data_IF_594173485353
#
_entry.id   IF_594173485353
#
_cell.length_a   1.000
_cell.length_b   1.000
_cell.length_c   1.000
_cell.angle_alpha   90.00
_cell.angle_beta   90.00
_cell.angle_gamma   90.00
#
_symmetry.space_group_name_H-M   'P 1'
#
loop_
_entity.id
_entity.type
_entity.pdbx_description
1 polymer ?
#
# COMPACT_ATOMS: atom_id res chain seq x y z
N UNK A 1 -11.53 -10.33 -0.66
CA UNK A 1 -12.09 -10.45 -1.57
C UNK A 1 -14.16 -9.82 -1.79
N UNK A 2 -13.97 -9.37 -2.58
CA UNK A 2 -15.65 -8.52 -2.63
C UNK A 2 -16.65 -9.80 -2.94
N UNK A 3 -17.57 -9.11 -2.21
CA UNK A 3 -18.90 -9.61 -2.51
C UNK A 3 -19.41 -9.44 -4.45
N UNK A 4 -20.06 -10.69 -4.67
CA UNK A 4 -20.84 -10.10 -5.88
C UNK A 4 -21.71 -9.00 -6.10
N UNK A 5 -22.46 -8.97 -5.09
CA UNK A 5 -23.44 -7.67 -4.70
C UNK A 5 -22.09 -5.92 -4.49
N UNK A 6 -21.04 -6.06 -3.81
CA UNK A 6 -20.04 -4.78 -4.22
C UNK A 6 -19.34 -4.65 -5.56
N UNK A 7 -19.13 -5.74 -6.01
CA UNK A 7 -18.72 -5.65 -7.58
C UNK A 7 -19.61 -5.22 -8.64
N UNK A 8 -21.16 -5.64 -8.05
CA UNK A 8 -21.94 -4.50 -9.27
C UNK A 8 -22.19 -3.37 -8.44
N UNK A 9 -21.88 -2.71 -7.43
CA UNK A 9 -22.22 -1.31 -7.22
C UNK A 9 -21.05 -0.84 -7.85
N UNK A 10 -19.56 -1.21 -7.90
CA UNK A 10 -18.47 -0.96 -8.03
C UNK A 10 -18.82 -0.79 -9.52
N UNK A 11 -18.57 -1.54 -10.43
CA UNK A 11 -19.13 -1.97 -12.03
C UNK A 11 -20.26 -0.46 -12.66
N UNK A 12 -20.69 -0.50 -11.99
CA UNK A 12 -22.19 0.45 -11.69
C UNK A 12 -21.71 1.76 -11.44
N UNK A 13 -20.72 2.12 -10.38
CA UNK A 13 -20.08 3.55 -9.97
C UNK A 13 -19.01 3.92 -11.14
N UNK A 14 -18.80 3.15 -12.01
CA UNK A 14 -17.67 3.12 -12.81
C UNK A 14 -17.76 3.55 -14.62
N UNK A 15 -19.61 2.99 -14.41
CA UNK A 15 -19.88 3.03 -15.69
C UNK A 15 -20.48 5.11 -16.00
N UNK A 16 -19.94 4.84 -17.45
CA UNK A 16 -21.05 6.24 -17.70
C UNK A 16 -22.35 6.56 -17.20
N UNK A 17 -23.12 5.50 -17.69
CA UNK A 17 -24.37 6.09 -16.68
C UNK A 17 -24.77 6.00 -15.20
N UNK A 18 -23.97 4.97 -14.31
CA UNK A 18 -23.68 5.20 -12.82
C UNK A 18 -22.96 6.83 -12.64
N UNK A 19 -21.59 6.95 -13.79
CA UNK A 19 -21.57 8.44 -13.00
C UNK A 19 -22.19 9.41 -13.64
N UNK A 20 -23.30 9.39 -14.57
CA UNK A 20 -24.18 10.52 -14.55
C UNK A 20 -25.44 10.38 -13.76
N UNK A 21 -25.88 9.60 -12.94
CA UNK A 21 -26.87 9.62 -11.86
C UNK A 21 -26.07 10.32 -10.69
N UNK A 22 -24.67 10.18 -10.89
CA UNK A 22 -23.97 10.70 -9.33
C UNK A 22 -24.05 12.42 -9.84
N UNK A 23 -24.51 13.16 -8.22
CA UNK A 23 -24.27 14.57 -8.55
C UNK A 23 -23.11 14.94 -8.87
N UNK A 24 -23.21 15.90 -9.36
CA UNK A 24 -21.53 16.86 -9.35
C UNK A 24 -20.90 16.88 -8.69
N UNK A 25 -21.30 16.75 -7.56
CA UNK A 25 -20.33 16.52 -5.73
C UNK A 25 -19.86 15.10 -5.69
N UNK A 26 -20.80 14.18 -6.00
CA UNK A 26 -20.66 12.69 -6.09
C UNK A 26 -19.76 12.54 -7.41
N UNK A 27 -19.72 13.38 -8.56
CA UNK A 27 -18.70 12.63 -9.18
C UNK A 27 -16.92 13.30 -9.34
N UNK A 28 -17.15 14.93 -8.65
CA UNK A 28 -15.41 15.06 -7.97
C UNK A 28 -15.23 14.40 -7.31
N UNK A 29 -16.34 13.62 -6.23
CA UNK A 29 -15.63 12.57 -5.19
C UNK A 29 -14.87 11.36 -5.69
N UNK A 30 -15.65 11.22 -6.90
CA UNK A 30 -14.75 9.67 -7.67
C UNK A 30 -13.76 10.24 -8.38
N UNK A 31 -13.54 11.34 -8.86
CA UNK A 31 -12.43 11.72 -10.20
C UNK A 31 -10.63 12.20 -8.80
N UNK A 32 -11.56 12.51 -7.50
CA UNK A 32 -10.25 12.71 -6.34
C UNK A 32 -9.59 11.36 -5.75
N UNK A 33 -10.74 10.11 -5.60
CA UNK A 33 -10.45 9.31 -4.97
C UNK A 33 -9.78 8.20 -6.23
N UNK A 34 -9.49 8.85 -7.52
CA UNK A 34 -9.03 8.23 -8.33
C UNK A 34 -7.86 8.86 -8.66
N UNK A 35 -7.39 10.05 -8.44
CA UNK A 35 -6.48 10.94 -8.07
C UNK A 35 -5.20 10.46 -6.98
N UNK A 36 -5.93 10.46 -5.72
CA UNK A 36 -4.92 9.62 -4.60
C UNK A 36 -4.65 8.76 -5.04
N UNK A 37 -5.43 7.69 -5.46
CA UNK A 37 -4.93 6.08 -5.82
C UNK A 37 -4.02 6.34 -6.50
N UNK A 38 -3.48 7.16 -7.68
CA UNK A 38 -2.53 6.73 -8.81
C UNK A 38 -1.54 7.40 -7.96
N UNK A 39 -1.71 8.50 -6.99
CA UNK A 39 -0.66 9.40 -6.43
C UNK A 39 -0.21 8.18 -5.72
N UNK A 40 -0.72 7.36 -4.46
CA UNK A 40 -0.40 6.51 -3.55
C UNK A 40 0.58 5.36 -4.79
N UNK A 41 -0.01 4.63 -5.49
CA UNK A 41 0.33 3.98 -6.48
C UNK A 41 2.23 4.39 -7.09
N UNK A 42 1.78 5.39 -7.45
CA UNK A 42 3.42 6.29 -8.07
C UNK A 42 4.57 6.07 -6.92
N UNK A 43 3.70 6.49 -5.64
CA UNK A 43 4.66 6.64 -4.24
C UNK A 43 5.20 4.87 -3.90
N UNK A 44 4.83 4.42 -4.03
CA UNK A 44 4.70 3.11 -3.42
C UNK A 44 5.68 2.89 -4.83
N UNK A 45 5.36 2.83 -6.16
CA UNK A 45 6.38 1.96 -7.14
C UNK A 45 7.77 2.68 -7.19
N UNK A 46 7.74 4.15 -6.69
CA UNK A 46 9.34 4.32 -6.43
C UNK A 46 10.20 4.34 -5.33
N UNK A 47 9.20 4.12 -4.37
CA UNK A 47 10.24 3.34 -3.10
C UNK A 47 10.58 2.01 -3.52
N UNK A 48 9.59 1.18 -4.13
CA UNK A 48 10.10 -0.32 -4.57
C UNK A 48 11.22 -0.26 -5.33
N UNK A 49 11.68 0.67 -6.44
CA UNK A 49 12.39 0.63 -7.14
C UNK A 49 13.67 1.12 -6.64
N UNK A 50 13.57 1.94 -5.72
CA UNK A 50 14.80 2.49 -4.88
C UNK A 50 15.49 1.31 -4.30
N UNK A 51 14.40 0.85 -3.25
CA UNK A 51 14.62 -0.04 -2.90
C UNK A 51 15.46 -1.65 -3.63
N UNK A 52 14.92 -1.61 -4.56
CA UNK A 52 16.01 -2.36 -5.44
C UNK A 52 16.73 -2.54 -6.05
N UNK A 53 16.95 -0.96 -6.78
CA UNK A 53 18.46 -0.19 -6.46
C UNK A 53 19.72 -0.16 -5.95
N UNK A 54 19.25 -0.38 -4.32
CA UNK A 54 19.92 -0.24 -3.38
C UNK A 54 20.33 -2.23 -2.76
N UNK A 55 19.55 -2.73 -3.90
CA UNK A 55 20.44 -4.04 -3.51
C UNK A 55 18.78 -4.88 -3.08
N UNK A 56 18.10 -4.72 -2.28
CA UNK A 56 16.88 -5.35 -2.33
C UNK A 56 16.19 -6.25 -3.12
N UNK A 57 16.16 -7.46 -2.85
CA UNK A 57 15.53 -8.42 -4.02
C UNK A 57 13.89 -9.23 -3.20
N UNK A 58 13.70 -8.62 -1.86
CA UNK A 58 12.78 -8.81 -1.20
C UNK A 58 11.97 -7.74 -0.65
N UNK A 59 10.32 -8.26 -0.55
CA UNK A 59 9.94 -6.76 -0.03
C UNK A 59 8.74 -7.78 0.93
N UNK A 60 9.07 -7.81 2.22
CA UNK A 60 7.91 -8.16 3.70
C UNK A 60 7.48 -6.94 3.93
N UNK A 61 5.87 -6.87 4.17
CA UNK A 61 4.83 -6.21 4.85
C UNK A 61 4.58 -7.39 6.05
N UNK A 62 5.20 -6.56 7.63
CA UNK A 62 4.27 -7.08 8.75
C UNK A 62 3.39 -6.62 8.84
N UNK A 63 2.21 -7.08 9.41
CA UNK A 63 1.13 -7.28 9.88
C UNK A 63 0.04 -7.00 8.52
N UNK A 64 -0.35 -5.70 8.69
CA UNK A 64 -1.78 -5.54 7.80
C UNK A 64 -1.91 -3.84 7.28
N UNK A 65 -2.44 -3.82 5.75
CA UNK A 65 -2.05 -2.75 5.27
C UNK A 65 -3.65 -2.74 4.58
N UNK A 66 -3.92 -1.44 4.47
CA UNK A 66 -5.06 -1.15 3.30
C UNK A 66 -4.87 -1.41 1.79
N UNK A 67 -3.32 -0.79 1.64
CA UNK A 67 -2.82 -0.17 0.43
C UNK A 67 -1.87 -2.01 0.01
N UNK A 68 -1.63 -2.88 0.82
CA UNK A 68 -1.05 -4.02 0.37
C UNK A 68 -1.24 -4.57 -1.44
N UNK A 69 -2.51 -4.30 -2.00
CA UNK A 69 -2.33 -4.46 -3.04
C UNK A 69 -1.59 -3.54 -3.97
N UNK A 70 -1.38 -2.23 -3.13
CA UNK A 70 -0.36 -1.43 -4.47
C UNK A 70 1.09 -2.10 -3.80
N UNK A 71 0.91 -2.69 -2.74
CA UNK A 71 3.11 -3.00 -2.57
C UNK A 71 3.06 -4.45 -3.64
N UNK A 72 2.43 -5.38 -3.55
CA UNK A 72 1.96 -6.34 -4.22
C UNK A 72 2.29 -6.22 -5.85
N UNK A 73 1.60 -5.13 -6.20
CA UNK A 73 1.68 -4.98 -7.57
C UNK A 73 2.54 -4.26 -8.21
N UNK A 74 3.23 -3.49 -7.31
CA UNK A 74 4.65 -2.64 -7.46
C UNK A 74 5.85 -3.97 -7.16
N UNK A 75 6.40 -4.58 -6.74
CA UNK A 75 6.75 -5.67 -6.38
C UNK A 75 6.71 -6.17 -7.38
N UNK A 76 5.46 -6.95 -8.17
CA UNK A 76 5.57 -7.65 -9.64
C UNK A 76 6.03 -6.72 -10.83
N UNK A 77 5.82 -5.51 -10.80
CA UNK A 77 6.57 -4.99 -11.68
C UNK A 77 7.76 -4.65 -11.65
N UNK A 78 8.27 -4.71 -10.46
CA UNK A 78 9.88 -4.62 -10.52
C UNK A 78 10.61 -6.28 -10.11
N UNK A 79 9.60 -6.65 -10.33
CA UNK A 79 10.42 -8.26 -10.34
C UNK A 79 11.00 -8.71 -8.89
N UNK A 80 10.42 -8.17 -8.09
CA UNK A 80 11.11 -8.39 -6.45
C UNK A 80 10.22 -9.28 -5.89
N UNK A 81 10.53 -9.86 -5.34
CA UNK A 81 9.51 -11.25 -4.19
C UNK A 81 8.87 -10.04 -2.97
N UNK A 82 7.27 -10.49 -2.85
CA UNK A 82 6.70 -10.00 -2.44
C UNK A 82 6.31 -11.16 -0.94
N UNK A 83 6.14 -10.82 0.30
CA UNK A 83 6.02 -11.31 1.24
C UNK A 83 4.88 -10.71 2.26
N UNK A 84 4.45 -11.29 2.77
CA UNK A 84 3.32 -11.08 4.17
C UNK A 84 3.74 -11.86 5.48
N UNK A 85 3.90 -10.86 6.07
CA UNK A 85 3.99 -11.95 7.54
C UNK A 85 2.67 -11.22 8.31
N UNK A 86 1.55 -12.05 8.48
CA UNK A 86 0.40 -11.35 9.28
C UNK A 86 0.53 -11.08 10.38
N UNK A 87 1.10 -12.08 11.38
CA UNK A 87 1.42 -12.20 12.54
C UNK A 87 2.89 -11.82 12.82
N UNK A 88 2.82 -10.67 13.76
CA UNK A 88 4.03 -10.24 14.01
C UNK A 88 4.73 -11.21 15.75
N UNK A 89 5.81 -11.67 15.23
CA UNK A 89 6.28 -12.32 16.66
C UNK A 89 7.45 -11.56 17.41
N UNK A 90 7.36 -11.56 18.47
CA UNK A 90 7.86 -10.88 19.85
C UNK A 90 9.47 -11.95 20.27
N UNK A 91 10.22 -12.00 20.17
CA UNK A 91 11.17 -10.28 19.61
C UNK A 91 11.00 -10.81 17.55
N UNK A 92 10.89 -9.37 17.23
CA UNK A 92 11.02 -9.48 16.05
C UNK A 92 12.61 -10.17 15.02
N UNK A 93 12.37 -11.09 13.72
CA UNK A 93 13.26 -11.79 13.87
C UNK A 93 14.42 -10.39 12.54
N UNK A 94 15.63 -11.23 12.98
CA UNK A 94 16.38 -10.37 12.72
C UNK A 94 16.50 -10.50 10.37
N UNK A 95 16.63 -8.89 10.02
CA UNK A 95 15.80 -8.45 9.06
C UNK A 95 17.64 -8.50 8.15
N UNK A 96 17.49 -9.17 6.89
CA UNK A 96 18.13 -9.10 6.16
C UNK A 96 18.71 -8.27 5.16
N UNK A 97 19.92 -8.22 5.07
CA UNK A 97 20.22 -6.77 4.25
C UNK A 97 19.34 -6.94 2.60
N UNK A 98 19.21 -8.34 2.27
CA UNK A 98 18.36 -8.16 0.95
C UNK A 98 16.94 -8.10 0.80
N UNK A 99 16.56 -7.69 2.25
CA UNK A 99 14.93 -7.38 2.33
C UNK A 99 15.01 -6.18 3.04
N UNK A 100 13.73 -6.04 2.32
CA UNK A 100 13.20 -4.55 2.83
C UNK A 100 11.67 -4.38 3.25
N UNK A 101 11.57 -4.12 4.64
CA UNK A 101 10.72 -4.82 5.38
C UNK A 101 10.12 -3.55 5.65
N UNK A 102 8.31 -3.70 5.67
CA UNK A 102 7.68 -2.30 5.87
C UNK A 102 6.65 -2.59 7.19
N UNK A 103 6.22 -1.77 8.11
CA UNK A 103 5.41 -1.87 8.91
C UNK A 103 4.25 -1.24 8.49
N UNK A 104 3.05 -1.81 8.55
CA UNK A 104 1.43 -1.94 8.18
C UNK A 104 1.19 -0.90 9.10
N UNK A 105 0.17 0.56 8.09
CA UNK A 105 -0.13 1.58 9.22
C UNK A 105 -1.75 0.65 10.16
N UNK A 106 -1.89 -0.73 9.71
CA UNK A 106 -2.79 -1.02 10.58
C UNK A 106 -2.48 -1.85 11.35
N UNK A 107 -1.67 -2.12 11.83
CA UNK A 107 -0.82 -2.59 13.33
C UNK A 107 -0.88 -1.56 14.12
N UNK A 108 -0.91 -1.55 15.58
CA UNK A 108 -0.96 -1.40 16.77
C UNK A 108 0.29 -0.14 16.90
N UNK A 109 0.70 0.90 17.32
CA UNK A 109 1.59 1.52 17.89
C UNK A 109 2.73 0.95 18.42
N UNK A 110 2.77 0.46 19.06
CA UNK A 110 3.45 0.00 20.06
C UNK A 110 4.37 -1.56 18.83
N UNK A 111 3.63 -2.09 18.48
CA UNK A 111 4.40 -3.03 17.86
C UNK A 111 4.93 -2.15 16.53
N UNK A 112 4.88 -1.32 15.80
CA UNK A 112 5.60 -0.44 14.73
C UNK A 112 6.72 -0.13 15.42
N UNK A 113 6.52 0.30 16.60
CA UNK A 113 7.84 0.91 17.73
C UNK A 113 8.90 -0.38 17.44
N UNK A 114 8.37 -1.56 17.79
CA UNK A 114 9.15 -2.01 17.76
C UNK A 114 9.96 -3.10 16.46
N UNK A 115 9.16 -2.94 15.53
CA UNK A 115 9.47 -3.00 13.87
C UNK A 115 10.39 -2.47 13.17
N UNK A 116 9.89 -1.05 13.57
CA UNK A 116 10.90 0.18 13.35
C UNK A 116 12.61 -0.13 14.22
N UNK A 117 12.52 -0.32 14.84
CA UNK A 117 13.91 -0.42 16.07
C UNK A 117 14.46 -1.66 15.10
N UNK A 118 13.80 -2.43 14.53
CA UNK A 118 14.24 -3.81 13.77
C UNK A 118 15.15 -3.72 12.81
N UNK A 119 14.96 -2.12 12.15
CA UNK A 119 14.72 -2.12 10.87
C UNK A 119 13.66 -1.72 9.54
N UNK A 120 12.76 -2.05 9.95
CA UNK A 120 11.55 -1.73 9.37
C UNK A 120 11.46 -0.17 9.14
N UNK A 121 10.29 0.07 8.24
CA UNK A 121 10.09 1.02 7.32
C UNK A 121 8.63 1.62 7.31
N UNK A 122 8.28 2.24 8.30
CA UNK A 122 6.77 2.87 8.45
C UNK A 122 6.43 2.98 7.09
N UNK A 123 5.04 1.83 6.86
CA UNK A 123 4.76 2.38 5.60
C UNK A 123 3.73 4.09 5.42
N UNK A 124 3.14 4.03 7.00
CA UNK A 124 2.81 5.81 6.93
C UNK A 124 3.42 6.65 6.57
N UNK A 125 4.82 6.77 6.95
CA UNK A 125 6.06 7.69 7.20
C UNK A 125 6.14 8.13 5.26
N UNK A 126 5.75 6.92 4.54
CA UNK A 126 6.55 6.73 3.31
C UNK A 126 5.28 7.59 2.42
N UNK A 127 4.04 7.46 3.09
CA UNK A 127 2.94 7.93 2.20
C UNK A 127 2.85 9.30 2.55
N UNK A 128 3.19 9.74 4.13
CA UNK A 128 2.65 10.86 4.90
C UNK A 128 4.09 11.85 3.86
N UNK A 129 5.03 11.47 4.04
CA UNK A 129 6.51 12.21 3.49
C UNK A 129 6.65 12.74 2.29
N UNK A 130 5.79 11.87 1.14
CA UNK A 130 6.42 12.07 0.00
C UNK A 130 4.57 12.54 -0.84
N UNK A 131 3.58 12.05 -0.26
CA UNK A 131 2.06 12.35 -0.55
C UNK A 131 2.35 13.97 -1.08
N UNK A 132 1.44 13.97 -2.28
CA UNK A 132 1.00 15.18 -2.63
C UNK A 132 0.04 16.41 -2.05
N UNK A 133 0.71 17.55 -1.84
CA UNK A 133 -0.26 18.05 -0.88
C UNK A 133 -1.59 18.40 -1.54
N UNK A 134 -2.67 18.03 -1.29
CA UNK A 134 -3.95 18.20 -2.16
C UNK A 134 -4.80 19.00 -1.54
#
# INVERSE_FOLDING_TARGET
MLSNVNKRKLSYALTADGIDELTKRGKKFVERTFEIANSYNQIILDEILKAKQSGKTKVILFGNSYIKFLLEYACKENNVVFEIQPEIKNPVPVIKESEFCIAGELNESGINESLIKAGCIDLLDIMQNKSIVL
#
